data_IF_643368518584
#
_entry.id   IF_643368518584
#
_cell.length_a   1.000
_cell.length_b   1.000
_cell.length_c   1.000
_cell.angle_alpha   90.00
_cell.angle_beta   90.00
_cell.angle_gamma   90.00
#
_symmetry.space_group_name_H-M   'P 1'
#
loop_
_entity.id
_entity.type
_entity.pdbx_description
1 polymer ?
#
# COMPACT_ATOMS: atom_id res chain seq x y z
N UNK A 1 13.12 26.63 0.35
CA UNK A 1 12.26 26.59 1.67
C UNK A 1 12.09 24.90 1.52
N UNK A 2 11.99 24.75 2.70
CA UNK A 2 11.77 23.19 3.34
C UNK A 2 9.78 23.01 3.08
N UNK A 3 9.31 22.38 2.29
CA UNK A 3 7.68 21.95 1.86
C UNK A 3 7.26 21.29 2.96
N UNK A 4 6.79 22.14 3.98
CA UNK A 4 5.96 21.77 5.14
C UNK A 4 4.84 20.87 5.42
N UNK A 5 4.29 20.92 3.82
CA UNK A 5 2.82 20.43 3.38
C UNK A 5 3.34 18.66 2.69
N UNK A 6 4.18 18.59 2.48
CA UNK A 6 4.98 17.23 1.18
C UNK A 6 5.07 16.21 2.06
N UNK A 7 4.55 15.29 2.28
CA UNK A 7 4.18 13.73 2.67
C UNK A 7 4.48 12.69 2.18
N UNK A 8 5.74 11.82 1.95
CA UNK A 8 5.03 10.09 1.52
C UNK A 8 4.13 9.80 1.75
N UNK A 9 3.03 9.46 1.05
CA UNK A 9 2.01 8.65 1.44
C UNK A 9 2.40 6.97 0.87
N UNK A 10 1.69 6.38 1.72
CA UNK A 10 1.59 4.94 1.66
C UNK A 10 0.44 4.10 2.33
N UNK A 11 -0.32 3.11 1.80
CA UNK A 11 -1.40 2.16 2.36
C UNK A 11 -0.63 0.94 2.73
N UNK A 12 -1.26 0.32 3.75
CA UNK A 12 -1.32 -0.91 3.78
C UNK A 12 -2.81 -1.64 4.05
N UNK A 13 -2.64 -3.13 4.05
CA UNK A 13 -3.64 -3.57 4.74
C UNK A 13 -4.01 -5.37 5.50
N UNK A 14 -3.92 -5.43 6.45
CA UNK A 14 -4.59 -6.45 7.05
C UNK A 14 -6.05 -7.22 6.22
N UNK A 15 -4.80 -7.79 5.57
CA UNK A 15 -6.22 -8.88 4.53
C UNK A 15 -6.89 -9.74 5.26
N UNK A 16 -8.03 -10.29 5.54
CA UNK A 16 -8.85 -11.21 5.97
C UNK A 16 -9.23 -12.24 5.43
N UNK A 17 -9.17 -13.63 5.53
CA UNK A 17 -9.91 -14.73 4.86
C UNK A 17 -10.53 -15.65 6.14
N UNK A 18 -11.89 -15.92 6.08
CA UNK A 18 -12.03 -16.31 7.08
C UNK A 18 -11.62 -16.00 8.33
N UNK A 19 -11.08 -16.63 9.52
CA UNK A 19 -10.21 -16.81 10.90
C UNK A 19 -8.81 -16.41 10.39
N UNK A 20 -8.31 -15.85 9.09
CA UNK A 20 -7.03 -15.75 8.94
C UNK A 20 -6.68 -14.42 8.83
N UNK A 21 -5.56 -14.30 8.84
CA UNK A 21 -4.42 -12.76 8.45
C UNK A 21 -3.53 -13.16 7.84
N UNK A 22 -3.55 -12.09 6.37
CA UNK A 22 -2.43 -12.42 5.44
C UNK A 22 -0.94 -11.39 6.12
N UNK A 23 0.18 -12.28 6.53
CA UNK A 23 1.27 -11.73 6.78
C UNK A 23 2.38 -11.97 5.49
N UNK A 24 3.48 -10.79 5.46
CA UNK A 24 4.70 -11.31 4.77
C UNK A 24 5.92 -11.05 5.07
N UNK A 25 6.86 -11.95 5.26
CA UNK A 25 8.15 -11.30 5.13
C UNK A 25 9.09 -10.49 3.65
N UNK A 26 9.33 -9.37 4.68
CA UNK A 26 9.78 -8.52 3.36
C UNK A 26 11.05 -8.81 3.38
N UNK A 27 11.20 -8.78 1.83
CA UNK A 27 12.90 -9.05 1.27
C UNK A 27 13.77 -8.71 2.32
N UNK A 28 14.92 -9.82 1.95
CA UNK A 28 16.26 -9.00 3.13
C UNK A 28 17.35 -7.54 2.13
N UNK A 29 16.65 -7.89 1.05
CA UNK A 29 17.23 -6.52 0.27
C UNK A 29 16.74 -5.08 0.20
N UNK A 30 16.05 -4.89 1.14
CA UNK A 30 14.83 -3.87 1.17
C UNK A 30 15.95 -2.71 2.09
N UNK A 31 15.91 -1.41 2.05
CA UNK A 31 16.48 -0.67 2.76
C UNK A 31 16.22 -0.28 4.37
N UNK A 32 14.52 -0.84 4.07
CA UNK A 32 13.78 -0.05 5.46
C UNK A 32 13.27 -1.67 6.18
N UNK A 33 13.86 -2.13 7.00
CA UNK A 33 13.39 -3.40 7.88
C UNK A 33 13.22 -4.87 7.22
N UNK A 34 13.94 -5.37 6.54
CA UNK A 34 14.48 -6.45 5.83
C UNK A 34 14.66 -7.44 6.96
N UNK A 35 13.72 -8.61 6.40
CA UNK A 35 13.58 -9.77 6.88
C UNK A 35 12.70 -9.87 7.90
N UNK A 36 11.81 -9.00 8.02
CA UNK A 36 11.15 -8.58 9.07
C UNK A 36 9.06 -8.83 8.43
N UNK A 37 8.24 -9.28 9.35
CA UNK A 37 6.92 -9.96 8.97
C UNK A 37 6.28 -8.50 8.73
N UNK A 38 5.69 -8.24 7.58
CA UNK A 38 4.40 -6.84 7.27
C UNK A 38 3.16 -7.19 6.85
N UNK A 39 2.52 -6.58 6.98
CA UNK A 39 1.27 -6.58 6.19
C UNK A 39 1.46 -6.15 4.31
N UNK A 40 1.09 -6.31 3.19
CA UNK A 40 0.95 -6.21 2.06
C UNK A 40 0.78 -4.41 1.97
N UNK A 41 1.34 -4.00 1.16
CA UNK A 41 0.53 -2.92 0.70
C UNK A 41 1.84 -1.65 0.01
N UNK A 42 2.09 -0.58 -0.43
CA UNK A 42 2.75 -0.08 -0.73
C UNK A 42 2.79 2.01 -0.64
N UNK A 43 3.75 2.58 -1.74
CA UNK A 43 3.72 4.05 -1.96
C UNK A 43 2.60 4.32 -2.63
N UNK A 44 1.70 5.60 -2.29
CA UNK A 44 0.88 5.93 -3.65
C UNK A 44 1.88 6.70 -4.91
N UNK A 45 1.92 6.71 -5.82
CA UNK A 45 2.35 7.16 -6.88
C UNK A 45 1.79 7.91 -7.96
N UNK A 46 2.10 9.20 -7.83
CA UNK A 46 1.04 10.11 -8.86
C UNK A 46 0.56 9.08 -10.07
N UNK A 47 1.57 7.73 -10.92
CA UNK A 47 1.27 7.46 -12.17
C UNK A 47 -0.11 6.59 -11.90
N UNK A 48 -0.24 6.75 -10.72
CA UNK A 48 -1.36 5.54 -10.20
C UNK A 48 -2.80 5.88 -10.30
N UNK A 49 -3.18 7.48 -10.75
CA UNK A 49 -4.02 8.02 -11.26
C UNK A 49 -3.87 8.87 -12.23
N UNK A 50 -2.61 9.36 -12.58
CA UNK A 50 -2.37 10.41 -13.61
C UNK A 50 -2.80 9.53 -14.69
N UNK A 51 -2.62 8.15 -14.67
CA UNK A 51 -2.84 7.62 -16.17
C UNK A 51 -4.62 7.33 -16.48
N UNK A 52 -5.14 7.53 -15.19
CA UNK A 52 -6.74 7.12 -15.72
C UNK A 52 -7.34 8.93 -15.98
N UNK A 53 -8.80 8.43 -16.32
CA UNK A 53 -9.78 9.64 -16.72
C UNK A 53 -9.64 10.15 -15.53
N UNK A 54 -9.98 11.56 -14.96
CA UNK A 54 -10.45 11.98 -13.52
C UNK A 54 -12.31 11.51 -13.57
N UNK A 55 -12.65 10.83 -12.38
CA UNK A 55 -13.94 11.16 -11.86
C UNK A 55 -15.00 12.37 -12.07
N UNK A 56 -14.06 13.36 -11.58
CA UNK A 56 -15.08 14.58 -11.75
C UNK A 56 -14.05 15.76 -12.96
N UNK A 57 -14.25 17.09 -13.49
CA UNK A 57 -13.84 17.86 -13.83
C UNK A 57 -11.75 18.10 -13.11
N UNK A 58 -11.86 17.69 -11.73
CA UNK A 58 -10.51 18.37 -11.34
C UNK A 58 -10.43 16.91 -9.81
N UNK A 59 -10.82 16.03 -9.74
CA UNK A 59 -10.61 14.80 -9.00
C UNK A 59 -10.53 13.43 -9.41
N UNK A 60 -9.17 12.84 -9.09
CA UNK A 60 -9.54 11.38 -9.09
C UNK A 60 -10.01 10.88 -7.87
N UNK A 61 -10.95 10.05 -7.43
CA UNK A 61 -11.46 9.07 -6.21
C UNK A 61 -10.40 7.91 -6.22
N UNK A 62 -10.26 7.39 -4.85
CA UNK A 62 -10.46 6.16 -4.45
C UNK A 62 -8.81 5.69 -5.09
N UNK A 63 -7.87 6.99 -5.00
CA UNK A 63 -6.46 6.72 -5.33
C UNK A 63 -6.15 5.99 -4.42
N UNK A 64 -5.94 5.43 -3.46
CA UNK A 64 -5.40 4.79 -2.24
C UNK A 64 -5.87 3.72 -2.67
N UNK A 65 -7.19 3.18 -2.26
CA UNK A 65 -7.84 1.90 -2.64
C UNK A 65 -7.41 1.34 -3.90
N UNK A 66 -6.66 1.81 -5.09
CA UNK A 66 -6.63 1.77 -6.24
C UNK A 66 -5.29 1.14 -6.25
N UNK A 67 -4.30 2.24 -5.39
CA UNK A 67 -2.95 1.86 -5.20
C UNK A 67 -2.95 0.65 -4.27
N UNK A 68 -3.42 0.39 -2.92
CA UNK A 68 -3.70 -0.95 -2.18
C UNK A 68 -3.78 -2.07 -2.94
N UNK A 69 -4.83 -1.85 -3.98
CA UNK A 69 -5.36 -2.68 -4.97
C UNK A 69 -4.45 -3.84 -6.06
N UNK A 70 -3.73 -2.44 -6.35
CA UNK A 70 -2.49 -2.90 -7.33
C UNK A 70 -1.03 -3.33 -6.40
N UNK A 71 -0.87 -2.67 -5.66
CA UNK A 71 0.47 -3.26 -4.45
C UNK A 71 -0.22 -4.73 -4.18
N UNK A 72 -1.10 -4.87 -3.68
CA UNK A 72 -2.01 -6.31 -3.44
C UNK A 72 -1.49 -7.50 -4.37
N UNK A 73 -2.00 -7.06 -5.85
CA UNK A 73 -1.78 -7.86 -6.76
C UNK A 73 -0.45 -7.80 -6.91
N UNK A 74 0.20 -6.88 -7.53
CA UNK A 74 1.76 -7.27 -7.54
C UNK A 74 2.50 -7.78 -6.67
N UNK A 75 1.98 -7.98 -5.16
CA UNK A 75 3.27 -8.34 -4.19
C UNK A 75 2.85 -9.71 -4.51
N UNK A 76 1.33 -10.09 -3.94
CA UNK A 76 0.69 -11.36 -3.73
C UNK A 76 -0.33 -11.90 -4.76
N UNK A 77 -0.40 -11.65 -5.85
CA UNK A 77 -1.51 -12.44 -6.75
C UNK A 77 -3.06 -12.42 -6.75
N UNK A 78 -3.34 -11.81 -5.19
CA UNK A 78 -4.49 -12.04 -4.98
C UNK A 78 -5.28 -10.72 -5.02
N UNK A 79 -6.74 -10.70 -5.17
CA UNK A 79 -7.51 -9.62 -4.93
C UNK A 79 -8.25 -9.28 -4.06
N UNK A 80 -8.25 -8.12 -3.37
CA UNK A 80 -9.17 -7.37 -2.42
C UNK A 80 -10.95 -6.52 -2.76
N UNK A 81 -11.45 -6.20 -1.41
CA UNK A 81 -12.46 -5.57 -1.61
C UNK A 81 -12.57 -5.19 -0.11
N UNK A 82 -13.86 -4.22 0.39
CA UNK A 82 -13.89 -3.59 1.22
C UNK A 82 -12.63 -3.14 2.23
N UNK A 83 -12.43 -2.38 1.42
CA UNK A 83 -11.11 -1.89 2.25
C UNK A 83 -11.82 -0.83 3.03
N UNK A 84 -11.13 -0.74 4.75
CA UNK A 84 -11.46 0.06 5.68
C UNK A 84 -10.60 0.68 6.43
N UNK A 85 -10.93 1.75 6.66
CA UNK A 85 -9.92 2.88 7.15
C UNK A 85 -9.47 2.16 9.07
N UNK A 86 -8.40 1.34 9.72
CA UNK A 86 -8.10 1.52 10.91
C UNK A 86 -7.43 2.38 11.55
N UNK A 87 -6.11 2.84 10.70
CA UNK A 87 -5.45 3.89 11.75
C UNK A 87 -4.41 4.39 10.87
N UNK A 88 -3.69 5.23 11.51
CA UNK A 88 -2.42 6.08 10.36
C UNK A 88 -1.10 6.21 11.46
N UNK A 89 -0.05 5.66 10.95
CA UNK A 89 1.18 5.99 11.37
C UNK A 89 2.62 6.86 10.39
N UNK A 90 2.33 7.76 11.20
CA UNK A 90 3.59 8.73 11.23
C UNK A 90 5.03 8.53 11.26
N UNK A 91 5.84 8.69 10.14
CA UNK A 91 7.32 8.51 10.69
C UNK A 91 8.29 9.53 10.06
N UNK A 92 9.24 10.20 10.59
CA UNK A 92 10.35 10.83 9.51
C UNK A 92 11.51 9.63 9.20
N UNK A 93 12.17 9.81 7.91
CA UNK A 93 12.92 9.16 7.27
C UNK A 93 14.66 9.51 7.97
N UNK A 94 15.28 8.50 7.57
CA UNK A 94 16.78 9.01 7.89
C UNK A 94 17.16 10.28 7.59
N UNK A 95 16.64 10.24 5.81
CA UNK A 95 16.96 11.77 5.08
C UNK A 95 15.96 12.87 5.45
N UNK A 96 15.52 12.66 6.62
CA UNK A 96 14.41 13.90 7.16
C UNK A 96 12.81 13.80 6.49
N UNK A 97 12.92 13.31 5.40
CA UNK A 97 11.53 13.28 4.24
C UNK A 97 10.42 12.52 5.68
N UNK A 98 9.25 13.31 5.76
CA UNK A 98 7.95 12.58 6.22
C UNK A 98 7.52 11.70 5.53
N UNK A 99 6.98 10.76 6.31
CA UNK A 99 5.73 9.92 5.56
C UNK A 99 4.36 9.81 6.48
N UNK A 100 3.54 9.48 6.18
CA UNK A 100 2.23 8.94 6.70
C UNK A 100 1.68 7.82 6.20
N UNK A 101 1.91 6.50 6.89
CA UNK A 101 0.88 5.26 6.61
C UNK A 101 -0.45 4.87 6.71
N UNK A 102 -1.55 5.21 5.88
CA UNK A 102 -3.17 4.71 6.27
C UNK A 102 -2.85 3.02 6.23
N UNK A 103 -3.44 2.26 8.05
CA UNK A 103 -3.29 0.96 7.17
C UNK A 103 -4.94 0.76 7.44
N UNK A 104 -5.11 -0.02 7.03
CA UNK A 104 -6.79 -0.74 6.33
C UNK A 104 -6.69 -2.03 6.57
N UNK A 105 -8.00 -2.53 7.22
CA UNK A 105 -8.58 -4.07 6.89
C UNK A 105 -9.33 -4.02 5.31
N UNK A 106 -9.16 -5.42 4.88
CA UNK A 106 -9.88 -5.37 3.50
C UNK A 106 -10.18 -7.26 3.65
N UNK A 107 -10.94 -7.49 2.84
CA UNK A 107 -11.76 -9.11 2.45
C UNK A 107 -11.29 -9.17 1.58
N UNK A 108 -10.58 -10.45 1.60
CA UNK A 108 -9.88 -11.54 0.61
C UNK A 108 -11.11 -11.82 -0.37
N UNK A 109 -10.99 -11.70 -2.10
CA UNK A 109 -11.87 -12.17 -2.77
C UNK A 109 -11.71 -13.07 -3.72
N UNK A 110 -10.40 -13.26 -4.66
CA UNK A 110 -10.00 -14.53 -5.30
C UNK A 110 -8.70 -13.95 -5.61
N UNK A 111 -7.71 -15.25 -6.19
CA UNK A 111 -6.23 -15.47 -6.63
C UNK A 111 -5.63 -16.60 -5.83
N UNK A 112 -4.53 -16.66 -6.39
CA UNK A 112 -3.75 -17.45 -5.45
C UNK A 112 -2.15 -17.01 -5.23
N UNK A 113 -1.95 -17.15 -3.75
CA UNK A 113 -0.73 -16.67 -3.55
C UNK A 113 0.54 -16.50 -4.67
N UNK A 114 0.87 -15.60 -5.08
CA UNK A 114 2.37 -15.65 -6.13
C UNK A 114 3.42 -14.30 -5.09
N UNK A 115 3.88 -15.10 -4.58
CA UNK A 115 5.03 -13.76 -4.71
C UNK A 115 5.55 -13.02 -5.56
N UNK A 116 5.63 -11.78 -5.56
CA UNK A 116 6.30 -11.36 -6.86
C UNK A 116 7.91 -11.73 -6.73
N UNK A 117 8.05 -11.67 -7.95
CA UNK A 117 10.33 -12.34 -8.32
C UNK A 117 10.73 -10.81 -8.39
N UNK A 118 11.08 -10.51 -7.36
CA UNK A 118 12.19 -9.65 -7.24
C UNK A 118 11.84 -7.93 -8.16
N UNK A 119 11.38 -6.85 -7.25
CA UNK A 119 11.25 -5.46 -7.63
C UNK A 119 12.75 -5.44 -7.89
N UNK A 120 13.49 -5.23 -9.36
CA UNK A 120 14.33 -5.07 -9.78
C UNK A 120 14.88 -2.95 -9.37
#
# INVERSE_FOLDING_TARGET
MENKFLHEVAITAIIIRDDRYLILRRSKNKKRFPGMWTVPGGRLEAKDYLALPRDTEAYWYNVLERTLAREVKEEVGIEISEVEYLTSLARVHEDGSPSIVLSCVATYVSGEIELQKRRV
#
